data_IF_199299095806
#
_entry.id   IF_199299095806
#
_cell.length_a   1.000
_cell.length_b   1.000
_cell.length_c   1.000
_cell.angle_alpha   90.00
_cell.angle_beta   90.00
_cell.angle_gamma   90.00
#
_symmetry.space_group_name_H-M   'P 1'
#
loop_
_entity.id
_entity.type
_entity.pdbx_description
1 polymer ?
#
# COMPACT_ATOMS: atom_id res chain seq x y z
N UNK A 1 -22.20 13.69 5.65
CA UNK A 1 -21.11 13.11 5.12
C UNK A 1 -20.23 12.82 4.18
N UNK A 2 -19.55 13.42 3.75
CA UNK A 2 -18.58 13.51 2.60
C UNK A 2 -17.83 12.54 2.33
N UNK A 3 -17.76 11.40 1.24
CA UNK A 3 -16.74 10.87 0.59
C UNK A 3 -15.79 11.28 -0.66
N UNK A 4 -15.07 11.81 -0.75
CA UNK A 4 -14.05 11.70 -2.13
C UNK A 4 -13.74 10.77 -2.11
N UNK A 5 -13.18 10.56 -3.27
CA UNK A 5 -12.11 9.48 -4.02
C UNK A 5 -11.00 10.53 -5.18
N UNK A 6 -10.01 10.62 -4.95
CA UNK A 6 -9.07 11.23 -5.34
C UNK A 6 -8.49 9.98 -6.22
N UNK A 7 -7.92 9.57 -7.52
CA UNK A 7 -6.76 9.07 -8.09
C UNK A 7 -5.87 10.00 -8.43
N UNK A 8 -4.84 9.46 -7.77
CA UNK A 8 -3.16 10.59 -7.69
C UNK A 8 -2.20 9.99 -9.24
N UNK A 9 -2.14 8.99 -9.85
CA UNK A 9 -1.52 8.52 -10.84
C UNK A 9 -2.37 7.59 -11.91
N UNK A 10 -2.00 7.09 -12.57
CA UNK A 10 -2.33 6.47 -13.53
C UNK A 10 -2.48 4.76 -13.05
N UNK A 11 -2.20 4.22 -11.78
CA UNK A 11 -1.88 3.47 -10.92
C UNK A 11 -2.61 3.06 -9.96
N UNK A 12 -2.44 2.07 -8.76
CA UNK A 12 -3.00 2.15 -7.88
C UNK A 12 -2.94 2.94 -6.58
N UNK A 13 -2.74 4.74 -6.36
CA UNK A 13 -2.68 5.39 -5.87
C UNK A 13 -3.79 6.09 -5.46
N UNK A 14 -4.62 5.92 -4.45
CA UNK A 14 -5.79 6.83 -4.13
C UNK A 14 -5.53 7.55 -2.72
N UNK A 15 -6.38 9.26 -3.01
CA UNK A 15 -6.33 9.58 -1.55
C UNK A 15 -7.75 9.23 -1.81
N UNK A 16 -8.36 8.95 0.00
CA UNK A 16 -9.40 9.02 0.35
C UNK A 16 -9.86 10.04 1.03
N UNK A 17 -10.74 11.11 0.66
CA UNK A 17 -10.94 11.81 1.93
C UNK A 17 -12.66 11.80 2.50
N UNK A 18 -12.74 11.61 3.77
CA UNK A 18 -13.68 10.80 5.05
C UNK A 18 -14.11 12.26 5.56
N UNK A 19 -15.07 13.04 4.88
CA UNK A 19 -14.81 14.81 5.67
C UNK A 19 -13.73 15.53 5.66
N UNK A 20 -13.13 15.25 6.91
CA UNK A 20 -11.46 16.18 6.71
C UNK A 20 -10.24 14.88 7.37
N UNK A 21 -10.72 13.92 7.46
CA UNK A 21 -10.11 12.79 7.62
C UNK A 21 -8.83 12.24 6.36
N UNK A 22 -8.17 12.47 5.87
CA UNK A 22 -6.96 11.74 4.54
C UNK A 22 -6.70 10.77 4.60
N UNK A 23 -6.85 9.71 3.60
CA UNK A 23 -6.08 8.77 3.62
C UNK A 23 -5.30 8.10 2.35
N UNK A 24 -4.02 8.00 2.64
CA UNK A 24 -3.49 7.68 1.29
C UNK A 24 -2.87 6.01 1.22
N UNK A 25 -3.60 5.38 0.05
CA UNK A 25 -3.50 4.17 0.08
C UNK A 25 -2.40 3.80 -1.30
N UNK A 26 -1.65 2.97 -0.74
CA UNK A 26 -1.03 2.14 -2.16
C UNK A 26 0.34 3.78 -2.55
N UNK A 27 0.46 4.52 -1.82
CA UNK A 27 1.26 5.27 -2.57
C UNK A 27 2.86 5.36 -3.61
N UNK A 28 2.44 5.67 -4.55
CA UNK A 28 3.39 5.45 -5.67
C UNK A 28 3.92 6.34 -6.44
N UNK A 29 4.90 7.59 -6.18
CA UNK A 29 4.91 9.31 -6.46
C UNK A 29 6.15 9.17 -7.31
N UNK A 30 6.87 8.53 -7.32
CA UNK A 30 8.14 8.48 -7.84
C UNK A 30 8.50 7.27 -8.57
N UNK A 31 9.02 7.46 -9.66
CA UNK A 31 9.78 6.12 -10.42
C UNK A 31 9.37 5.88 -11.54
N UNK A 32 10.09 4.99 -12.56
CA UNK A 32 9.93 3.91 -13.61
C UNK A 32 10.53 3.00 -12.81
N UNK A 33 9.80 1.70 -12.65
CA UNK A 33 10.20 0.30 -12.61
C UNK A 33 11.52 0.28 -12.82
N UNK A 34 12.29 -0.40 -12.53
CA UNK A 34 13.75 -1.25 -12.93
C UNK A 34 14.25 -1.27 -12.11
N UNK A 35 14.90 -2.89 -12.12
CA UNK A 35 15.40 -3.80 -10.97
C UNK A 35 14.77 -5.26 -10.26
N UNK A 36 13.77 -6.04 -11.45
CA UNK A 36 14.88 -6.95 -10.66
C UNK A 36 14.53 -8.34 -12.44
N UNK A 37 14.00 -7.99 -13.15
CA UNK A 37 14.15 -8.92 -14.07
C UNK A 37 14.22 -8.43 -15.58
N UNK A 38 15.16 -8.56 -16.39
CA UNK A 38 15.36 -7.89 -17.64
C UNK A 38 14.28 -8.37 -18.78
N UNK A 39 13.03 -8.42 -18.24
CA UNK A 39 11.84 -9.86 -19.33
C UNK A 39 10.35 -9.17 -18.60
N UNK A 40 10.41 -7.92 -17.86
CA UNK A 40 9.10 -7.67 -17.35
C UNK A 40 8.73 -5.84 -17.81
N UNK A 41 7.82 -5.79 -18.51
CA UNK A 41 7.30 -4.90 -19.26
C UNK A 41 7.79 -3.42 -18.27
N UNK A 42 8.57 -2.57 -19.10
CA UNK A 42 8.54 -1.18 -18.95
C UNK A 42 7.72 -0.33 -18.28
N UNK A 43 7.36 -0.23 -17.22
CA UNK A 43 5.44 0.40 -16.90
C UNK A 43 6.42 2.32 -16.83
N UNK A 44 6.59 3.01 -17.41
CA UNK A 44 6.36 4.03 -17.32
C UNK A 44 4.97 4.56 -16.62
N UNK A 45 5.14 5.35 -15.82
CA UNK A 45 3.99 6.11 -15.33
C UNK A 45 3.41 6.84 -16.68
N UNK A 46 1.67 6.42 -17.12
CA UNK A 46 1.18 6.99 -18.19
C UNK A 46 0.84 8.72 -18.47
N UNK A 47 1.15 8.94 -16.85
CA UNK A 47 0.60 10.36 -16.43
C UNK A 47 1.76 10.83 -15.11
N UNK A 48 2.03 11.87 -15.37
CA UNK A 48 3.52 12.71 -14.51
C UNK A 48 1.54 12.21 -12.87
N UNK A 49 2.20 12.24 -11.80
CA UNK A 49 1.17 12.36 -10.85
C UNK A 49 0.52 13.62 -10.45
N UNK A 50 -0.37 13.87 -10.09
CA UNK A 50 -1.18 15.26 -10.17
C UNK A 50 -0.64 16.28 -8.89
N UNK A 51 0.50 15.32 -8.46
CA UNK A 51 0.68 15.74 -7.24
C UNK A 51 2.58 15.71 -6.47
N UNK A 52 2.98 17.13 -6.95
CA UNK A 52 4.87 16.65 -6.66
C UNK A 52 5.38 16.82 -5.46
N UNK A 53 4.56 17.25 -4.37
CA UNK A 53 4.73 17.34 -3.05
C UNK A 53 3.32 17.40 -2.24
N UNK A 54 3.39 16.09 -1.49
CA UNK A 54 1.80 15.65 -1.03
C UNK A 54 1.51 16.45 -0.15
N UNK A 55 2.49 17.26 0.80
CA UNK A 55 1.97 18.21 2.15
C UNK A 55 1.68 20.00 1.48
N UNK A 56 2.38 19.91 0.01
CA UNK A 56 2.55 21.34 -0.32
C UNK A 56 0.94 21.30 -1.41
N UNK A 57 0.72 20.38 -1.95
CA UNK A 57 -0.60 20.57 -3.25
C UNK A 57 -1.94 20.13 -2.39
N UNK A 58 -2.34 19.17 -1.46
CA UNK A 58 -3.21 19.14 -0.46
C UNK A 58 -3.62 20.12 0.71
N UNK A 59 -2.73 21.17 0.81
CA UNK A 59 -3.26 21.98 1.90
C UNK A 59 -3.07 21.20 3.11
N UNK A 60 -2.98 20.37 3.77
CA UNK A 60 -3.22 19.45 4.89
C UNK A 60 -2.50 18.29 4.81
N UNK A 61 -2.24 17.81 5.91
CA UNK A 61 -1.06 16.32 6.72
C UNK A 61 -1.94 15.67 6.15
N UNK A 62 -1.47 14.16 5.66
CA UNK A 62 -2.45 13.15 5.89
C UNK A 62 -2.27 12.34 7.11
N UNK A 63 -3.53 11.66 7.46
CA UNK A 63 -4.33 11.56 8.45
C UNK A 63 -3.55 9.84 8.51
N UNK A 64 -3.42 9.07 7.71
CA UNK A 64 -3.40 7.73 7.66
C UNK A 64 -2.79 7.23 6.16
N UNK A 65 -1.97 6.50 6.57
CA UNK A 65 -1.29 5.47 5.10
C UNK A 65 -2.13 3.95 5.21
N UNK A 66 -3.02 3.55 4.02
CA UNK A 66 -3.08 2.14 4.01
C UNK A 66 -1.72 1.15 3.04
N UNK A 67 -1.67 0.25 3.29
CA UNK A 67 -0.94 -0.47 2.73
C UNK A 67 -1.33 -2.26 1.92
N UNK A 68 -2.04 -2.15 0.57
CA UNK A 68 -2.51 -3.61 0.55
C UNK A 68 -1.47 -4.15 0.82
N UNK A 69 -0.30 -4.83 0.25
CA UNK A 69 0.58 -5.62 -0.19
C UNK A 69 2.26 -4.74 -0.55
N UNK A 70 3.11 -5.92 -0.35
CA UNK A 70 4.50 -5.61 -0.64
C UNK A 70 5.09 -5.50 -1.44
N UNK A 71 4.80 -5.59 -2.70
CA UNK A 71 5.09 -5.16 -3.77
C UNK A 71 5.35 -3.53 -4.05
N UNK A 72 6.56 -3.56 -4.88
CA UNK A 72 6.89 -1.94 -4.82
C UNK A 72 6.43 -0.93 -5.77
N UNK A 73 5.33 -1.32 -6.57
CA UNK A 73 4.08 -0.72 -6.79
C UNK A 73 2.77 -0.82 -6.36
N UNK A 74 2.94 -0.76 -4.85
CA UNK A 74 2.03 -0.37 -3.85
C UNK A 74 2.54 -0.01 -2.23
N UNK A 75 3.84 -0.61 -2.46
CA UNK A 75 4.77 -0.32 -1.07
C UNK A 75 6.37 0.17 -1.24
N UNK A 76 6.24 1.44 -2.44
CA UNK A 76 7.21 2.13 -2.94
C UNK A 76 8.17 2.85 -1.53
N UNK A 77 9.30 2.19 -1.21
CA UNK A 77 10.24 3.26 -0.16
C UNK A 77 10.51 4.51 0.16
N UNK A 78 10.81 4.90 -1.80
CA UNK A 78 11.53 5.85 -1.61
C UNK A 78 10.15 6.94 -1.50
N UNK A 79 8.40 6.71 -1.78
CA UNK A 79 7.37 7.50 -1.81
C UNK A 79 7.12 7.35 -0.37
N UNK A 80 6.95 6.35 0.47
CA UNK A 80 6.61 6.58 1.86
C UNK A 80 8.07 7.27 2.92
N UNK A 81 9.50 7.07 2.73
CA UNK A 81 9.73 8.01 3.68
C UNK A 81 9.81 9.31 3.11
N UNK A 82 9.00 10.33 1.64
CA UNK A 82 8.79 11.20 2.02
C UNK A 82 7.75 11.96 2.80
N UNK A 83 7.26 11.22 3.04
CA UNK A 83 6.23 11.49 4.11
C UNK A 83 6.78 11.45 5.75
N UNK A 84 5.55 12.09 6.48
CA UNK A 84 6.00 11.98 8.23
C UNK A 84 6.15 10.86 8.55
N UNK A 85 7.16 10.40 9.28
CA UNK A 85 7.57 9.50 10.05
C UNK A 85 6.31 9.25 11.13
N UNK A 86 5.53 10.19 11.66
CA UNK A 86 4.70 10.19 12.91
C UNK A 86 3.56 9.62 11.61
N UNK A 87 3.20 10.03 11.01
CA UNK A 87 1.68 9.47 10.34
C UNK A 87 1.83 7.82 10.55
N UNK A 88 0.43 7.10 10.58
CA UNK A 88 0.07 5.81 11.47
C UNK A 88 0.13 4.91 9.96
N UNK A 89 0.78 3.60 9.72
CA UNK A 89 0.78 2.54 8.58
C UNK A 89 -0.26 1.88 9.26
N UNK A 90 -1.18 1.55 8.25
CA UNK A 90 -1.69 0.18 8.25
C UNK A 90 -1.56 -0.55 7.36
N UNK A 91 -0.82 -1.96 7.14
CA UNK A 91 -0.36 -2.42 5.96
C UNK A 91 -0.87 -4.02 6.54
N UNK A 92 -0.93 -5.13 5.29
CA UNK A 92 -1.18 -6.44 5.51
C UNK A 92 0.58 -7.16 5.97
N UNK A 93 -0.09 -8.24 6.64
CA UNK A 93 1.34 -9.07 7.60
C UNK A 93 2.64 -8.79 6.65
N UNK A 94 2.73 -9.17 5.10
CA UNK A 94 3.87 -8.94 4.55
C UNK A 94 4.21 -7.38 4.21
N UNK A 95 3.60 -6.78 4.08
CA UNK A 95 4.00 -5.35 3.71
C UNK A 95 4.08 -5.03 4.98
N UNK A 96 3.40 -4.67 6.63
CA UNK A 96 4.33 -3.89 7.31
C UNK A 96 5.23 -4.89 8.12
N UNK A 97 5.69 -5.95 7.69
CA UNK A 97 6.96 -6.92 7.93
C UNK A 97 8.31 -6.18 7.34
N UNK A 98 7.90 -5.69 6.24
CA UNK A 98 9.11 -4.94 5.06
C UNK A 98 8.67 -3.69 5.78
N UNK A 99 7.98 -2.77 5.81
CA UNK A 99 7.71 -1.49 6.38
C UNK A 99 8.90 -1.34 7.98
N UNK A 100 8.07 -2.22 8.57
CA UNK A 100 9.34 -2.24 9.94
C UNK A 100 10.79 -2.45 9.69
N UNK A 101 11.16 -2.95 8.81
CA UNK A 101 12.65 -3.35 8.05
C UNK A 101 13.45 -1.46 8.20
N UNK A 102 12.59 -1.01 7.11
CA UNK A 102 12.77 0.64 7.25
C UNK A 102 13.32 1.15 8.08
N UNK A 103 13.07 0.75 9.39
CA UNK A 103 12.98 1.67 10.96
C UNK A 103 12.85 2.85 10.44
N UNK A 104 11.96 3.30 9.84
CA UNK A 104 11.56 5.13 9.83
C UNK A 104 10.17 5.46 10.56
N UNK A 105 9.47 4.12 10.10
CA UNK A 105 7.70 4.92 10.93
C UNK A 105 8.05 4.65 12.39
N UNK A 106 6.93 5.46 12.84
CA UNK A 106 7.03 5.22 14.31
C UNK A 106 5.41 4.34 15.15
N UNK A 107 4.70 4.42 14.41
CA UNK A 107 3.52 3.53 13.94
C UNK A 107 2.80 2.60 12.80
N UNK A 108 3.09 1.72 12.55
CA UNK A 108 3.11 0.44 11.78
C UNK A 108 2.32 -0.71 12.60
N UNK A 109 0.81 -0.46 12.38
CA UNK A 109 -0.52 -1.46 12.36
C UNK A 109 -0.69 -2.83 11.39
N UNK A 110 -0.45 -3.82 11.85
CA UNK A 110 -1.10 -4.71 10.74
C UNK A 110 -2.55 -4.84 10.67
N UNK A 111 -2.91 -5.45 9.68
CA UNK A 111 -4.51 -5.10 9.24
C UNK A 111 -4.57 -6.67 8.39
N UNK A 112 -5.61 -7.40 8.63
CA UNK A 112 -5.57 -8.75 8.05
C UNK A 112 -5.49 -8.80 6.59
N UNK A 113 -5.29 -9.45 5.91
CA UNK A 113 -5.37 -9.68 4.41
C UNK A 113 -6.59 -10.57 3.85
N UNK A 114 -7.44 -10.10 2.56
CA UNK A 114 -8.22 -10.99 2.26
C UNK A 114 -8.59 -12.60 2.38
N UNK A 115 -7.12 -12.78 2.11
CA UNK A 115 -6.71 -14.24 2.16
C UNK A 115 -6.71 -14.82 3.95
N UNK A 116 -6.53 -13.62 4.98
CA UNK A 116 -6.39 -13.89 6.44
C UNK A 116 -7.96 -14.46 6.64
N UNK A 117 -8.95 -13.04 6.23
CA UNK A 117 -10.48 -13.03 6.68
C UNK A 117 -10.73 -14.13 6.19
N UNK A 118 -10.54 -14.64 4.56
CA UNK A 118 -11.12 -16.44 3.81
C UNK A 118 -10.29 -17.31 4.69
N UNK A 119 -9.36 -17.46 5.64
CA UNK A 119 -8.80 -18.34 6.03
C UNK A 119 -9.29 -18.84 7.50
N UNK A 120 -9.59 -17.28 8.26
CA UNK A 120 -10.63 -17.36 9.68
C UNK A 120 -11.89 -17.68 9.17
N UNK A 121 -12.42 -17.70 8.16
CA UNK A 121 -13.91 -17.52 8.27
C UNK A 121 -14.09 -19.33 7.56
N UNK A 122 -13.06 -19.57 6.94
CA UNK A 122 -13.48 -21.10 6.74
C UNK A 122 -12.96 -22.12 7.95
N UNK A 123 -12.47 -21.37 8.43
CA UNK A 123 -11.82 -22.26 10.00
C UNK A 123 -13.09 -22.30 10.92
N UNK A 124 -14.52 -21.43 10.89
CA UNK A 124 -15.38 -21.76 11.40
C UNK A 124 -16.09 -22.53 11.17
N UNK A 125 -16.24 -23.19 9.91
CA UNK A 125 -16.76 -23.94 8.80
C UNK A 125 -16.07 -25.10 8.61
N UNK A 126 -16.00 -26.52 9.48
CA UNK A 126 -15.98 -28.04 9.53
C UNK A 126 -14.74 -28.14 8.68
N UNK A 127 -14.24 -29.02 9.32
CA UNK A 127 -13.12 -30.85 8.83
C UNK A 127 -12.66 -30.57 7.66
N UNK A 128 -11.39 -30.11 8.20
CA UNK A 128 -9.83 -30.54 7.57
C UNK A 128 -9.72 -30.81 5.88
N UNK A 129 -8.77 -30.25 5.16
CA UNK A 129 -7.91 -30.69 3.66
C UNK A 129 -6.71 -29.93 3.97
N UNK A 130 -6.17 -31.32 3.62
CA UNK A 130 -4.24 -31.06 3.53
C UNK A 130 -3.86 -29.89 2.41
N UNK A 131 -2.76 -29.46 3.31
CA UNK A 131 -1.88 -28.60 1.95
C UNK A 131 -0.51 -28.88 2.21
N UNK A 132 -0.53 -29.68 1.36
CA UNK A 132 1.04 -30.29 0.52
C UNK A 132 0.34 -29.96 -1.51
N UNK A 133 1.52 -29.55 -2.12
CA UNK A 133 1.59 -29.17 -3.54
C UNK A 133 1.41 -27.83 -3.19
N UNK A 134 2.24 -26.99 -3.41
CA UNK A 134 2.54 -26.27 -4.37
C UNK A 134 4.17 -26.24 -5.07
N UNK A 135 5.43 -26.74 -5.45
CA UNK A 135 5.95 -26.73 -5.85
C UNK A 135 6.02 -27.59 -7.66
N UNK A 136 6.37 -26.91 -8.52
CA UNK A 136 6.82 -27.15 -9.67
C UNK A 136 5.52 -26.41 -10.73
N UNK A 137 6.41 -26.01 -11.97
CA UNK A 137 7.28 -26.26 -12.21
C UNK A 137 8.08 -24.63 -12.52
#
# INVERSE_FOLDING_TARGET
MSLTLRHLNADTSWLILFENFKILLDPWLFGSQSEFCRYFSTQEHAVRPSIQNINRDLGMQIDAIIISHEFTDHCHEKTLRSLSATIPVFATTNASNLIRQWNYFQHVYEIPSVQDVLVHRGATGGIGTVHHLLRAK
#
